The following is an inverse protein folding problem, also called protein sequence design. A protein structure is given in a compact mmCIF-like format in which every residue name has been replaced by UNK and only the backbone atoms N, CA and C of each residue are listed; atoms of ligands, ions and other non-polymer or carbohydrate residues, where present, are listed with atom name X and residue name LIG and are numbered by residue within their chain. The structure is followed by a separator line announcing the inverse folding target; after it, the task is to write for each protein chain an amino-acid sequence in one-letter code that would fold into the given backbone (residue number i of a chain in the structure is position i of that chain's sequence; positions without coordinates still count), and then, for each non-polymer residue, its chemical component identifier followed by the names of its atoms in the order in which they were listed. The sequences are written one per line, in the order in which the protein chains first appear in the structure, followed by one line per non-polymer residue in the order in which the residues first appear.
data_IF_692711426328
#
_entry.id   IF_692711426328
#
_cell.length_a   1.000
_cell.length_b   1.000
_cell.length_c   1.000
_cell.angle_alpha   90.00
_cell.angle_beta   90.00
_cell.angle_gamma   90.00
#
_symmetry.space_group_name_H-M   'P 1'
#
loop_
_entity.id
_entity.type
_entity.pdbx_description
1 polymer ?
#
# COMPACT_ATOMS: atom_id res chain seq x y z
N UNK A 1 16.88 37.53 4.19
CA UNK A 1 17.98 38.00 5.63
C UNK A 1 17.23 38.36 6.74
N UNK A 2 17.40 37.29 7.80
CA UNK A 2 17.25 37.66 9.39
C UNK A 2 17.47 36.08 10.38
N UNK A 3 18.25 36.08 10.47
CA UNK A 3 18.52 35.10 11.33
C UNK A 3 18.24 34.83 12.86
N UNK A 4 17.54 34.02 13.40
CA UNK A 4 17.84 33.79 15.43
C UNK A 4 17.88 32.37 15.29
N UNK A 5 19.35 32.69 15.81
CA UNK A 5 19.98 31.41 16.63
C UNK A 5 19.34 31.14 17.91
N UNK A 6 19.64 30.01 18.72
CA UNK A 6 19.40 29.77 19.78
C UNK A 6 20.12 28.95 20.13
N UNK A 7 21.02 29.13 21.08
CA UNK A 7 22.33 28.42 21.63
C UNK A 7 21.61 27.94 23.34
N UNK A 8 21.60 26.42 23.76
CA UNK A 8 21.23 25.85 24.69
C UNK A 8 22.53 25.17 25.58
N UNK A 9 23.22 26.27 26.11
CA UNK A 9 24.33 25.46 27.50
C UNK A 9 23.63 24.70 28.36
N UNK A 10 24.43 23.90 28.91
CA UNK A 10 24.33 23.41 30.36
C UNK A 10 24.47 23.94 31.21
N UNK A 11 23.07 23.48 32.25
CA UNK A 11 23.76 23.47 33.35
C UNK A 11 23.43 22.39 34.77
N UNK A 12 24.70 21.76 34.75
CA UNK A 12 24.38 20.48 36.22
C UNK A 12 24.25 20.88 37.62
N UNK A 13 23.71 20.62 38.79
CA UNK A 13 24.21 20.19 39.80
C UNK A 13 23.39 19.95 40.58
N UNK A 14 24.31 18.47 41.28
CA UNK A 14 23.98 18.08 42.99
C UNK A 14 22.76 16.92 43.04
N UNK A 15 23.27 15.48 43.15
CA UNK A 15 22.63 14.37 44.11
C UNK A 15 23.12 15.10 45.54
N UNK A 16 22.77 13.84 46.49
CA UNK A 16 23.49 13.39 47.57
C UNK A 16 23.25 11.96 47.56
N UNK A 17 24.04 11.17 47.73
CA UNK A 17 23.78 9.56 47.82
C UNK A 17 23.41 10.08 49.83
N UNK A 18 22.74 8.64 50.14
CA UNK A 18 23.18 7.31 50.39
C UNK A 18 22.10 6.63 51.35
N UNK A 19 21.73 5.33 51.02
CA UNK A 19 20.90 4.41 51.70
C UNK A 19 21.35 3.28 51.33
N UNK A 20 21.57 2.09 52.11
CA UNK A 20 21.59 0.63 52.67
C UNK A 20 20.90 -0.20 51.97
N UNK A 21 21.60 -0.93 51.20
CA UNK A 21 21.12 -2.41 50.87
C UNK A 21 20.78 -3.20 52.03
N UNK A 22 19.48 -3.77 51.97
CA UNK A 22 18.87 -5.07 52.68
C UNK A 22 18.29 -5.66 51.78
N UNK A 23 18.25 -6.90 51.35
CA UNK A 23 17.94 -8.02 50.61
C UNK A 23 17.95 -8.97 51.40
N UNK A 24 16.24 -9.30 51.27
CA UNK A 24 15.88 -10.25 52.19
C UNK A 24 13.93 -10.58 51.68
N UNK A 25 13.83 -11.91 50.66
CA UNK A 25 12.67 -12.74 50.67
C UNK A 25 11.56 -12.21 50.05
N UNK A 26 12.00 -12.11 48.89
CA UNK A 26 11.09 -12.80 47.67
C UNK A 26 11.56 -12.80 46.35
N UNK A 27 11.71 -14.02 45.67
CA UNK A 27 11.82 -13.61 44.33
C UNK A 27 10.23 -13.70 43.84
N UNK A 28 9.52 -12.48 43.10
CA UNK A 28 9.01 -12.57 42.53
C UNK A 28 9.24 -13.14 41.45
N UNK A 29 8.65 -14.19 40.51
CA UNK A 29 8.53 -14.93 39.04
C UNK A 29 8.03 -13.65 37.86
N UNK A 30 8.36 -12.41 38.10
CA UNK A 30 7.21 -11.44 37.45
C UNK A 30 8.44 -11.21 36.14
N UNK A 31 9.82 -11.30 35.91
CA UNK A 31 10.95 -10.56 35.32
C UNK A 31 10.76 -11.23 33.65
N UNK A 32 10.89 -12.70 33.90
CA UNK A 32 10.95 -13.82 32.50
C UNK A 32 9.13 -13.39 31.53
N UNK A 33 8.44 -13.60 32.39
CA UNK A 33 6.79 -13.42 31.96
C UNK A 33 6.64 -11.94 31.35
N UNK A 34 6.96 -10.64 31.96
CA UNK A 34 6.79 -9.15 31.68
C UNK A 34 7.68 -9.55 30.43
N UNK A 35 9.18 -9.96 30.36
CA UNK A 35 10.29 -10.03 29.15
C UNK A 35 8.95 -10.33 27.95
N UNK A 36 8.59 -11.55 28.37
CA UNK A 36 7.85 -12.31 27.15
C UNK A 36 6.84 -12.23 26.58
N UNK A 37 6.01 -11.12 27.57
CA UNK A 37 4.87 -10.28 26.99
C UNK A 37 5.00 -9.31 26.62
N UNK A 38 6.50 -8.51 26.56
CA UNK A 38 7.02 -7.24 25.98
C UNK A 38 7.66 -7.46 24.51
N UNK A 39 8.14 -9.16 24.29
CA UNK A 39 8.70 -9.96 22.95
C UNK A 39 7.28 -10.32 22.34
N UNK A 40 6.58 -10.75 22.86
CA UNK A 40 4.84 -10.79 22.16
C UNK A 40 3.90 -9.69 21.86
N UNK A 41 3.84 -8.65 22.52
CA UNK A 41 3.82 -7.46 22.14
C UNK A 41 4.59 -6.92 21.04
N UNK A 42 5.60 -6.78 21.06
CA UNK A 42 6.71 -6.62 19.66
C UNK A 42 6.87 -7.24 19.04
N UNK A 43 6.39 -8.56 18.58
CA UNK A 43 6.16 -9.36 17.00
C UNK A 43 4.86 -8.69 16.65
N UNK A 44 3.67 -8.20 17.24
CA UNK A 44 2.54 -7.47 16.53
C UNK A 44 2.96 -6.31 16.42
N UNK A 45 4.23 -5.82 16.38
CA UNK A 45 4.52 -4.19 15.76
C UNK A 45 4.62 -4.15 14.32
N UNK A 46 3.77 -3.54 13.40
CA UNK A 46 3.67 -3.40 11.81
C UNK A 46 5.17 -2.84 11.47
N UNK A 47 5.57 -3.05 10.55
CA UNK A 47 6.95 -2.52 9.65
C UNK A 47 6.79 -3.28 8.96
N UNK A 48 7.23 -2.69 7.56
CA UNK A 48 7.87 -3.02 6.50
C UNK A 48 9.03 -4.60 6.73
N UNK A 49 8.55 -5.27 6.06
CA UNK A 49 9.60 -6.86 6.36
C UNK A 49 9.63 -7.28 7.82
N UNK A 50 8.55 -7.09 8.85
CA UNK A 50 8.57 -7.18 9.93
C UNK A 50 8.03 -9.16 10.08
N UNK A 51 8.24 -9.63 11.14
CA UNK A 51 7.75 -10.71 11.00
C UNK A 51 5.90 -11.28 10.78
N UNK A 52 5.57 -10.31 11.29
CA UNK A 52 3.99 -9.93 11.15
C UNK A 52 4.00 -9.75 9.77
N UNK A 53 4.73 -8.88 8.46
CA UNK A 53 4.12 -8.74 7.55
C UNK A 53 4.64 -9.61 6.59
N UNK A 54 5.33 -10.48 6.90
CA UNK A 54 5.37 -12.28 5.62
C UNK A 54 4.48 -12.70 6.66
N UNK A 55 4.03 -13.05 7.72
CA UNK A 55 2.60 -13.52 8.13
C UNK A 55 1.87 -13.48 7.47
N UNK A 56 0.79 -12.10 7.40
CA UNK A 56 0.26 -11.57 6.50
C UNK A 56 0.04 -11.84 5.31
N UNK A 57 1.27 -11.50 4.69
CA UNK A 57 1.88 -11.99 3.05
C UNK A 57 1.67 -13.13 2.91
N UNK A 58 2.06 -14.27 3.69
CA UNK A 58 1.71 -15.44 3.32
C UNK A 58 0.24 -15.74 3.44
N UNK A 59 -0.47 -15.68 4.75
CA UNK A 59 -1.59 -15.88 4.83
C UNK A 59 -2.78 -14.98 2.88
N UNK A 60 -2.79 -14.26 2.67
CA UNK A 60 -2.94 -13.22 1.38
C UNK A 60 -2.51 -14.33 0.31
N UNK A 61 -1.33 -14.67 0.07
CA UNK A 61 -1.21 -15.54 -0.96
C UNK A 61 -1.98 -17.40 -0.52
N UNK A 62 -2.00 -17.54 0.50
CA UNK A 62 -2.62 -18.54 0.60
C UNK A 62 -4.42 -18.29 -0.09
N UNK A 63 -5.02 -17.40 1.18
CA UNK A 63 -6.12 -16.92 0.00
C UNK A 63 -6.05 -16.93 -1.37
N UNK A 64 -4.85 -16.28 -2.13
CA UNK A 64 -4.89 -16.13 -3.35
C UNK A 64 -5.10 -17.53 -4.06
N UNK A 65 -3.94 -18.61 -3.63
CA UNK A 65 -4.26 -20.18 -4.04
C UNK A 65 -5.41 -20.68 -3.91
N UNK A 66 -5.79 -20.66 -2.53
CA UNK A 66 -7.07 -21.41 -2.53
C UNK A 66 -8.26 -21.18 -3.23
N UNK A 67 -8.48 -19.60 -3.12
CA UNK A 67 -9.58 -19.12 -4.24
C UNK A 67 -8.89 -19.49 -5.80
N UNK A 68 -7.80 -19.69 -6.28
CA UNK A 68 -7.49 -20.16 -7.79
C UNK A 68 -8.19 -21.63 -7.41
N UNK A 69 -7.94 -22.23 -6.44
CA UNK A 69 -8.20 -23.68 -6.84
C UNK A 69 -9.59 -24.23 -6.58
N UNK A 70 -10.73 -23.44 -5.76
CA UNK A 70 -11.97 -23.50 -5.35
C UNK A 70 -12.25 -23.27 -6.69
N UNK A 71 -12.00 -21.87 -7.85
CA UNK A 71 -12.63 -21.34 -8.47
C UNK A 71 -12.03 -22.07 -10.09
N UNK A 72 -11.16 -23.47 -10.08
CA UNK A 72 -10.80 -24.13 -10.71
C UNK A 72 -11.45 -24.50 -11.32
N UNK A 73 -12.11 -24.73 -13.10
CA UNK A 73 -13.32 -25.49 -13.76
C UNK A 73 -14.57 -24.81 -13.34
N UNK A 74 -14.56 -23.41 -12.84
CA UNK A 74 -16.04 -22.24 -12.91
C UNK A 74 -15.83 -21.64 -14.02
N UNK A 75 -17.30 -21.59 -14.65
CA UNK A 75 -17.18 -20.80 -15.48
C UNK A 75 -16.27 -19.31 -15.58
N UNK A 76 -16.04 -18.75 -16.37
CA UNK A 76 -15.31 -17.02 -16.61
C UNK A 76 -16.57 -16.02 -15.90
N UNK A 77 -17.72 -16.41 -16.30
CA UNK A 77 -18.43 -15.34 -15.58
C UNK A 77 -18.19 -15.45 -14.28
N UNK A 78 -18.74 -16.94 -13.13
CA UNK A 78 -18.45 -16.78 -11.94
C UNK A 78 -16.91 -16.07 -11.16
N UNK A 79 -16.37 -16.25 -12.30
CA UNK A 79 -14.89 -15.91 -11.34
C UNK A 79 -14.94 -14.28 -11.64
N UNK A 80 -15.53 -13.69 -12.80
CA UNK A 80 -15.70 -12.41 -12.26
C UNK A 80 -16.69 -11.49 -11.26
N UNK A 81 -17.67 -12.11 -11.31
CA UNK A 81 -18.73 -12.23 -10.17
C UNK A 81 -18.08 -11.86 -8.91
N UNK A 82 -17.02 -13.44 -8.52
CA UNK A 82 -16.58 -13.41 -7.07
C UNK A 82 -15.37 -12.46 -6.99
N UNK A 83 -14.56 -11.94 -8.31
CA UNK A 83 -13.58 -10.69 -7.82
C UNK A 83 -14.51 -9.46 -7.18
N UNK A 84 -15.91 -9.55 -8.73
CA UNK A 84 -16.30 -7.94 -8.33
C UNK A 84 -16.78 -7.57 -7.17
N UNK A 85 -17.18 -8.86 -6.16
CA UNK A 85 -17.73 -9.19 -5.21
C UNK A 85 -17.06 -8.77 -3.81
N UNK A 86 -15.35 -9.33 -4.36
CA UNK A 86 -14.57 -8.55 -3.16
C UNK A 86 -14.61 -7.68 -3.29
N UNK A 87 -14.28 -6.97 -4.10
CA UNK A 87 -13.98 -5.39 -4.69
C UNK A 87 -14.98 -4.30 -4.47
N UNK A 88 -15.90 -5.35 -4.36
CA UNK A 88 -17.16 -4.38 -3.71
C UNK A 88 -17.37 -4.27 -2.00
N UNK A 89 -16.67 -5.92 -1.19
CA UNK A 89 -16.67 -5.82 0.26
C UNK A 89 -15.73 -4.82 0.69
N UNK A 90 -14.22 -5.16 -0.56
CA UNK A 90 -13.01 -3.99 0.06
C UNK A 90 -13.60 -3.04 -0.02
N UNK A 91 -14.45 -2.46 -1.22
CA UNK A 91 -14.83 -0.85 -0.88
C UNK A 91 -15.66 -0.22 0.28
N UNK A 92 -16.76 -1.60 0.71
CA UNK A 92 -17.38 -1.19 2.02
C UNK A 92 -16.29 -1.28 3.04
N UNK A 93 -15.50 -2.08 3.43
CA UNK A 93 -14.26 -2.33 4.07
C UNK A 93 -13.49 -0.79 4.24
N UNK A 94 -13.07 -0.56 2.77
CA UNK A 94 -12.64 1.10 2.98
C UNK A 94 -13.29 1.89 3.47
N UNK A 95 -14.64 2.52 3.20
CA UNK A 95 -15.40 3.20 3.48
C UNK A 95 -15.15 3.13 5.27
N UNK A 96 -15.98 1.89 5.95
CA UNK A 96 -15.66 1.81 6.96
C UNK A 96 -14.41 2.14 7.99
N UNK A 97 -13.17 2.07 7.12
CA UNK A 97 -12.11 2.52 7.80
C UNK A 97 -11.72 3.72 7.34
N UNK A 98 -12.33 4.33 6.75
CA UNK A 98 -12.08 6.00 6.57
C UNK A 98 -12.91 6.57 7.64
N UNK A 99 -14.24 6.60 7.94
CA UNK A 99 -14.75 6.38 9.17
C UNK A 99 -14.03 6.33 10.55
N UNK A 100 -13.20 5.26 10.66
CA UNK A 100 -12.06 5.15 12.03
C UNK A 100 -11.28 5.70 11.83
N UNK A 101 -10.35 6.36 10.88
CA UNK A 101 -9.53 7.18 10.38
C UNK A 101 -9.77 8.67 10.95
N UNK A 102 -11.60 9.15 10.71
CA UNK A 102 -11.41 10.50 10.82
C UNK A 102 -12.17 10.69 12.14
N UNK A 103 -11.75 9.69 13.11
CA UNK A 103 -11.92 9.68 14.90
C UNK A 103 -10.63 9.24 15.49
N UNK A 104 -9.92 9.36 14.65
CA UNK A 104 -8.41 8.55 15.03
C UNK A 104 -7.55 10.15 15.74
N UNK A 105 -7.66 10.14 17.00
CA UNK A 105 -7.18 11.87 17.53
C UNK A 105 -5.44 11.40 17.35
N UNK A 106 -5.15 10.55 17.58
CA UNK A 106 -3.28 10.53 17.58
C UNK A 106 -2.97 10.45 15.93
N UNK A 107 -3.84 9.95 15.22
CA UNK A 107 -3.23 10.00 13.73
C UNK A 107 -3.99 11.85 13.08
N UNK A 108 -4.69 12.10 13.24
CA UNK A 108 -5.40 13.70 13.31
C UNK A 108 -3.56 14.74 14.21
N UNK A 109 -3.18 14.53 14.80
CA UNK A 109 -2.29 14.84 15.80
C UNK A 109 -0.84 14.46 15.01
N UNK A 110 -0.46 13.32 14.06
CA UNK A 110 0.46 13.22 13.55
C UNK A 110 0.65 13.85 12.00
N UNK A 111 -0.42 13.72 11.71
CA UNK A 111 -0.49 14.09 10.41
C UNK A 111 -0.80 15.54 10.04
N UNK A 112 -1.04 16.38 11.42
CA UNK A 112 -1.44 17.53 11.63
C UNK A 112 -0.69 19.07 10.56
N UNK A 113 0.73 18.43 10.64
CA UNK A 113 1.58 19.23 10.01
C UNK A 113 1.33 19.03 8.73
N UNK A 114 0.37 18.56 7.83
CA UNK A 114 -0.16 17.71 6.50
C UNK A 114 -1.84 18.33 6.57
N UNK A 115 -1.70 18.71 6.93
CA UNK A 115 -3.64 19.29 7.58
C UNK A 115 -4.24 18.09 8.10
N UNK A 116 -4.47 17.65 8.98
CA UNK A 116 -4.99 16.21 9.31
C UNK A 116 -5.84 15.63 8.72
N UNK A 117 -6.68 14.48 9.31
CA UNK A 117 -7.79 13.71 8.78
C UNK A 117 -8.67 14.68 7.76
N UNK A 118 -8.63 14.73 6.38
CA UNK A 118 -9.82 15.61 5.40
C UNK A 118 -10.24 14.61 4.57
N UNK A 119 -11.80 14.80 4.51
CA UNK A 119 -12.34 13.89 3.63
C UNK A 119 -12.34 14.05 2.30
N UNK A 120 -12.16 15.22 2.09
CA UNK A 120 -11.42 15.62 0.76
C UNK A 120 -10.08 15.20 0.07
N UNK A 121 -8.84 14.91 1.54
CA UNK A 121 -8.13 13.80 0.69
C UNK A 121 -7.96 12.51 0.91
N UNK A 122 -9.13 11.99 1.67
CA UNK A 122 -9.78 10.60 1.54
C UNK A 122 -10.22 9.88 0.73
N UNK A 123 -10.94 10.93 -0.83
CA UNK A 123 -11.87 10.36 -1.25
C UNK A 123 -11.25 8.60 -2.08
N UNK A 124 -11.65 8.05 -3.35
CA UNK A 124 -10.92 7.00 -3.71
C UNK A 124 -10.02 7.52 -4.93
N UNK A 125 -9.44 8.51 -4.54
CA UNK A 125 -8.61 9.03 -5.98
C UNK A 125 -6.78 8.29 -5.85
N UNK A 126 -7.04 7.90 -4.78
CA UNK A 126 -5.53 7.17 -4.91
C UNK A 126 -5.63 5.96 -6.14
N UNK A 127 -4.11 5.65 -6.11
CA UNK A 127 -3.91 4.87 -6.81
C UNK A 127 -5.04 3.05 -6.87
N UNK A 128 -4.80 2.08 -5.83
CA UNK A 128 -5.33 1.58 -4.96
C UNK A 128 -6.59 1.41 -4.78
N UNK A 129 -7.03 2.85 -4.74
CA UNK A 129 -8.64 3.21 -4.34
C UNK A 129 -9.30 2.84 -6.05
N UNK A 130 -8.76 3.44 -7.19
CA UNK A 130 -8.95 3.39 -8.42
C UNK A 130 -9.14 1.79 -8.79
N UNK A 131 -7.86 1.64 -8.65
CA UNK A 131 -8.16 0.01 -9.43
C UNK A 131 -8.96 -0.94 -8.50
N UNK A 132 -9.03 -0.41 -7.18
CA UNK A 132 -10.69 -1.42 -6.66
C UNK A 132 -12.05 -0.92 -7.16
N UNK A 133 -11.89 0.20 -7.89
CA UNK A 133 -13.25 0.69 -8.54
C UNK A 133 -13.10 0.14 -10.08
N UNK A 134 -12.22 -0.03 -10.60
CA UNK A 134 -11.63 -0.48 -11.76
C UNK A 134 -12.05 -1.93 -11.81
N UNK A 135 -11.45 -2.66 -11.59
CA UNK A 135 -11.96 -4.32 -11.26
C UNK A 135 -12.89 -4.59 -11.94
N UNK A 136 -14.22 -4.37 -10.93
CA UNK A 136 -15.27 -5.05 -11.46
C UNK A 136 -15.68 -4.37 -12.53
N UNK A 137 -15.50 -3.17 -13.12
CA UNK A 137 -15.97 -2.75 -14.17
C UNK A 137 -14.95 -4.33 -15.99
N UNK A 138 -13.55 -3.95 -15.49
CA UNK A 138 -12.65 -4.66 -16.08
C UNK A 138 -13.04 -6.03 -16.46
N UNK A 139 -13.56 -6.77 -15.27
CA UNK A 139 -13.89 -8.13 -15.31
C UNK A 139 -15.02 -8.45 -15.63
N UNK A 140 -16.24 -7.54 -15.75
CA UNK A 140 -17.50 -7.31 -15.76
C UNK A 140 -17.84 -7.06 -17.42
N UNK A 141 -16.91 -6.50 -17.97
CA UNK A 141 -16.89 -6.08 -19.49
C UNK A 141 -15.67 -6.46 -20.15
N UNK A 142 -14.99 -7.44 -19.62
CA UNK A 142 -14.15 -7.83 -20.25
C UNK A 142 -13.06 -6.59 -21.27
N UNK A 143 -13.13 -5.68 -20.28
CA UNK A 143 -12.30 -5.17 -21.47
C UNK A 143 -10.78 -4.58 -21.37
N UNK A 144 -9.92 -5.66 -22.18
CA UNK A 144 -8.77 -5.49 -21.92
C UNK A 144 -7.50 -4.79 -21.44
N UNK A 145 -7.59 -2.98 -21.77
CA UNK A 145 -6.78 -2.67 -21.28
C UNK A 145 -7.25 -1.97 -20.08
N UNK A 146 -8.04 -1.85 -19.62
CA UNK A 146 -8.49 -1.77 -18.16
C UNK A 146 -8.26 -3.06 -17.52
N UNK A 147 -8.32 -4.23 -17.77
CA UNK A 147 -7.15 -5.32 -17.06
C UNK A 147 -6.09 -5.40 -16.82
N UNK A 148 -5.69 -4.87 -17.95
CA UNK A 148 -3.92 -4.36 -18.15
C UNK A 148 -3.27 -3.69 -16.93
N UNK A 149 -4.12 -2.63 -17.20
CA UNK A 149 -3.94 -1.48 -16.52
C UNK A 149 -4.35 -2.22 -15.02
N UNK A 150 -5.41 -3.04 -14.67
CA UNK A 150 -5.56 -3.14 -13.19
C UNK A 150 -4.32 -4.46 -13.01
N UNK A 151 -4.11 -5.14 -13.70
CA UNK A 151 -2.98 -6.06 -13.40
C UNK A 151 -1.73 -5.55 -13.32
N UNK A 152 -1.62 -4.60 -13.61
CA UNK A 152 0.15 -4.34 -13.34
C UNK A 152 -0.08 -2.79 -12.81
N UNK A 153 -0.48 -2.40 -12.79
CA UNK A 153 -0.81 -0.77 -11.85
C UNK A 153 -1.27 -1.34 -10.21
N UNK A 154 -2.38 -2.16 -10.22
CA UNK A 154 -2.39 -2.90 -8.88
C UNK A 154 -1.75 -3.14 -8.27
N UNK A 155 -1.17 -4.06 -8.26
CA UNK A 155 -0.17 -5.14 -7.48
C UNK A 155 1.21 -4.12 -7.32
N UNK A 156 1.55 -3.42 -8.17
CA UNK A 156 2.75 -2.53 -8.15
C UNK A 156 2.46 -1.14 -6.86
N UNK A 157 1.41 -0.50 -7.21
CA UNK A 157 0.66 0.59 -5.86
C UNK A 157 0.62 0.14 -5.03
N UNK A 158 -0.13 -1.10 -4.59
CA UNK A 158 -0.54 -1.64 -3.36
C UNK A 158 0.87 -2.08 -2.81
N UNK A 159 1.71 -2.71 -3.42
CA UNK A 159 3.20 -3.46 -2.88
C UNK A 159 3.89 -1.98 -2.65
N UNK A 160 4.08 -1.04 -2.87
CA UNK A 160 4.82 0.11 -2.87
C UNK A 160 4.15 1.27 -1.81
N UNK A 161 2.75 0.82 -1.53
CA UNK A 161 1.78 1.45 -0.27
C UNK A 161 2.07 0.52 1.31
N UNK A 162 2.20 -0.90 0.99
CA UNK A 162 2.87 -1.73 2.20
C UNK A 162 4.34 -1.83 2.52
N UNK A 163 5.21 -1.40 1.42
CA UNK A 163 6.53 -1.29 1.63
C UNK A 163 7.19 0.00 2.16
N UNK A 164 6.28 1.28 1.38
CA UNK A 164 7.11 2.34 2.02
C UNK A 164 5.67 3.24 2.71
N UNK A 165 5.04 2.63 3.79
CA UNK A 165 3.52 3.52 4.25
C UNK A 165 4.14 4.49 4.87
N UNK A 166 2.65 4.99 4.72
CA UNK A 166 2.97 6.99 4.88
C UNK A 166 3.08 7.15 6.61
N UNK A 167 3.10 8.18 7.12
CA UNK A 167 3.50 8.28 8.79
C UNK A 167 1.95 7.84 9.05
N UNK A 168 2.15 7.32 10.60
CA UNK A 168 1.15 6.78 11.21
C UNK A 168 0.43 5.77 10.63
N UNK A 169 1.57 4.84 9.76
CA UNK A 169 1.20 3.61 9.54
C UNK A 169 2.08 2.39 9.47
N UNK A 170 3.04 3.17 10.26
CA UNK A 170 4.75 2.46 10.38
C UNK A 170 5.17 2.33 11.96
N UNK A 171 5.18 0.96 12.72
CA UNK A 171 5.85 1.51 13.49
C UNK A 171 4.53 1.19 14.95
N UNK A 172 3.94 0.47 14.21
CA UNK A 172 2.34 0.49 15.12
C UNK A 172 1.66 -1.26 15.62
N UNK A 173 1.13 -1.51 16.76
CA UNK A 173 0.65 -2.70 16.55
C UNK A 173 -0.42 -2.59 15.36
N UNK A 174 -0.62 -4.24 14.76
CA UNK A 174 -1.39 -4.77 13.50
C UNK A 174 -3.09 -4.37 14.26
N UNK A 175 -3.01 -4.81 15.41
CA UNK A 175 -4.54 -4.41 15.57
C UNK A 175 -5.00 -2.91 16.14
N UNK A 176 -4.53 -1.69 15.99
CA UNK A 176 -5.06 -0.71 15.53
C UNK A 176 -5.81 -0.70 14.79
N UNK A 177 -7.32 -0.07 14.92
CA UNK A 177 -8.54 0.02 13.43
C UNK A 177 -7.42 0.55 12.11
N UNK A 178 -6.39 1.65 12.71
CA UNK A 178 -6.23 2.53 11.29
C UNK A 178 -5.16 1.60 10.69
N UNK A 179 -4.31 0.75 11.70
CA UNK A 179 -3.16 -0.68 11.04
C UNK A 179 -3.81 -1.61 10.27
N UNK A 180 -5.27 -2.33 10.68
CA UNK A 180 -6.08 -3.26 10.24
C UNK A 180 -6.21 -2.82 8.61
N UNK A 181 -7.18 -1.88 8.52
CA UNK A 181 -7.76 -1.00 7.36
C UNK A 181 -6.61 -0.87 6.34
N UNK A 182 -5.39 -0.09 6.58
CA UNK A 182 -4.09 0.40 6.00
C UNK A 182 -4.07 -1.01 5.32
N UNK A 183 -3.37 -2.10 6.10
CA UNK A 183 -2.66 -3.05 5.34
C UNK A 183 -3.69 -3.90 5.06
N UNK A 184 -4.53 -4.18 5.54
CA UNK A 184 -5.71 -5.05 5.00
C UNK A 184 -6.34 -4.68 3.90
N UNK A 185 -6.58 -3.53 3.51
CA UNK A 185 -6.93 -2.91 2.04
C UNK A 185 -5.95 -2.97 0.97
N UNK A 186 -4.73 -2.66 1.14
CA UNK A 186 -4.00 -2.78 0.22
C UNK A 186 -3.40 -3.92 0.20
N UNK A 187 -3.12 -5.15 1.02
CA UNK A 187 -3.33 -6.40 0.56
C UNK A 187 -4.12 -7.29 0.18
N UNK A 188 -5.99 -6.99 -0.05
CA UNK A 188 -6.98 -7.15 -1.12
C UNK A 188 -7.02 -6.48 -1.78
N UNK A 189 -6.15 -5.61 -2.06
CA UNK A 189 -6.67 -4.75 -3.92
C UNK A 189 -5.09 -5.45 -4.41
N UNK A 190 -4.09 -5.91 -3.93
CA UNK A 190 -3.20 -6.65 -4.56
C UNK A 190 -3.40 -8.14 -5.19
N UNK A 191 -4.41 -8.73 -3.58
CA UNK A 191 -5.00 -9.98 -4.38
C UNK A 191 -5.83 -9.68 -5.46
N UNK A 192 -6.58 -8.77 -5.01
CA UNK A 192 -7.61 -8.91 -6.27
C UNK A 192 -7.55 -8.76 -7.82
N UNK A 193 -5.87 -7.69 -8.22
CA UNK A 193 -5.19 -7.66 -8.94
C UNK A 193 -4.89 -8.60 -9.58
N UNK A 194 -3.94 -9.45 -8.86
CA UNK A 194 -3.67 -11.01 -9.29
C UNK A 194 -4.20 -11.71 -9.72
N UNK A 195 -5.49 -11.74 -8.87
CA UNK A 195 -6.62 -12.71 -8.99
C UNK A 195 -6.96 -12.80 -10.25
N UNK A 196 -7.06 -11.22 -11.17
CA UNK A 196 -7.54 -11.29 -12.33
C UNK A 196 -6.73 -12.29 -13.49
N UNK A 197 -5.52 -12.51 -13.80
CA UNK A 197 -4.75 -13.63 -14.16
C UNK A 197 -4.39 -14.87 -13.46
N UNK A 198 -4.73 -14.79 -12.40
CA UNK A 198 -4.95 -16.38 -11.65
C UNK A 198 -6.12 -17.04 -11.75
N UNK A 199 -7.08 -16.56 -11.98
CA UNK A 199 -8.33 -17.40 -12.05
C UNK A 199 -8.51 -17.14 -14.21
N UNK A 200 -7.90 -16.74 -14.67
CA UNK A 200 -7.55 -16.66 -15.90
C UNK A 200 -8.38 -15.61 -16.97
N UNK A 201 -8.65 -14.51 -15.86
CA UNK A 201 -9.32 -13.62 -16.92
C UNK A 201 -8.52 -12.90 -18.17
N UNK A 202 -7.29 -12.58 -17.42
CA UNK A 202 -6.66 -11.89 -18.41
C UNK A 202 -5.08 -12.40 -18.40
N UNK A 203 -4.16 -12.48 -19.28
CA UNK A 203 -3.36 -12.67 -19.86
C UNK A 203 -2.35 -11.14 -20.05
N UNK A 204 -1.39 -10.91 -19.81
CA UNK A 204 -0.47 -10.26 -20.27
C UNK A 204 0.33 -10.45 -21.08
N UNK A 205 -0.12 -9.27 -22.15
CA UNK A 205 0.87 -9.41 -23.54
C UNK A 205 1.92 -8.04 -23.86
N UNK A 206 3.27 -7.98 -24.49
CA UNK A 206 4.08 -6.65 -24.98
C UNK A 206 3.29 -5.72 -25.55
N UNK A 207 1.78 -6.07 -26.01
CA UNK A 207 0.83 -4.73 -26.74
C UNK A 207 0.01 -4.21 -25.99
N UNK A 208 0.26 -4.77 -24.91
CA UNK A 208 -0.95 -4.25 -23.57
C UNK A 208 -0.11 -3.17 -23.17
N UNK A 209 1.40 -3.22 -22.69
CA UNK A 209 2.04 -2.08 -21.89
C UNK A 209 2.03 -0.33 -22.24
N UNK A 210 1.97 -0.41 -23.65
CA UNK A 210 2.27 1.59 -23.82
C UNK A 210 1.05 1.87 -23.42
N UNK A 211 -0.26 0.93 -23.55
CA UNK A 211 -1.32 1.82 -23.29
C UNK A 211 -1.48 1.75 -21.71
N UNK A 212 -1.25 0.93 -21.28
CA UNK A 212 -1.06 0.77 -19.51
C UNK A 212 -0.38 2.30 -19.22
N UNK A 213 1.00 2.21 -19.44
CA UNK A 213 1.85 2.70 -18.89
C UNK A 213 1.17 4.75 -19.62
N UNK A 214 0.30 5.05 -21.00
CA UNK A 214 -0.13 6.05 -21.42
C UNK A 214 -1.83 6.44 -20.30
N UNK A 215 -2.19 5.00 -19.65
CA UNK A 215 -3.40 5.13 -18.72
C UNK A 215 -2.80 5.77 -17.30
N UNK A 216 -1.84 5.55 -17.13
CA UNK A 216 -1.12 5.76 -15.84
C UNK A 216 -0.88 6.75 -15.84
N UNK A 217 -0.20 7.73 -17.07
CA UNK A 217 0.35 9.13 -17.34
C UNK A 217 -1.17 9.66 -17.53
N UNK A 218 -1.96 9.78 -17.77
CA UNK A 218 -3.62 10.35 -17.96
C UNK A 218 -3.93 10.48 -17.22
N UNK A 219 -4.13 9.49 -16.25
CA UNK A 219 -5.07 9.64 -14.76
C UNK A 219 -4.09 10.02 -13.89
N UNK A 220 -2.94 9.89 -13.75
CA UNK A 220 -1.92 10.82 -12.74
C UNK A 220 -2.22 11.93 -12.85
N UNK A 221 -1.97 12.79 -14.74
CA UNK A 221 -2.13 14.13 -14.78
C UNK A 221 -3.43 14.49 -14.63
N UNK A 222 -4.45 13.81 -14.61
CA UNK A 222 -5.67 13.95 -13.95
C UNK A 222 -6.05 14.66 -12.34
N UNK A 223 -5.04 13.11 -12.25
CA UNK A 223 -5.46 13.58 -10.33
C UNK A 223 -4.80 14.48 -9.66
N UNK A 224 -3.41 15.23 -10.79
CA UNK A 224 -2.79 16.51 -10.32
C UNK A 224 -3.44 17.36 -10.58
N UNK A 225 -3.98 17.39 -11.66
CA UNK A 225 -5.39 18.34 -12.00
C UNK A 225 -6.48 19.33 -11.03
N UNK A 226 -6.44 17.87 -10.20
CA UNK A 226 -7.80 17.58 -9.49
C UNK A 226 -6.89 18.16 -8.00
N UNK A 227 -5.31 17.81 -7.44
CA UNK A 227 -5.00 18.75 -6.61
C UNK A 227 -5.11 20.06 -6.74
N UNK A 228 -4.58 20.09 -7.46
CA UNK A 228 -4.53 21.97 -7.96
C UNK A 228 -5.74 22.31 -7.54
N UNK A 229 -6.69 21.89 -7.93
CA UNK A 229 -7.99 22.72 -7.85
C UNK A 229 -8.07 22.45 -6.26
N UNK A 230 -8.21 21.28 -6.12
CA UNK A 230 -8.41 21.00 -4.35
C UNK A 230 -7.35 22.56 -3.51
N UNK A 231 -6.43 22.37 -3.59
CA UNK A 231 -5.54 23.60 -3.07
C UNK A 231 -5.80 24.79 -3.11
N UNK A 232 -6.60 25.14 -4.64
CA UNK A 232 -6.31 26.66 -5.26
C UNK A 232 -8.55 26.82 -4.15
N UNK A 233 -8.89 25.88 -4.05
CA UNK A 233 -10.20 25.75 -3.21
C UNK A 233 -9.36 25.89 -1.88
N UNK A 234 -11.05 26.25 -1.08
CA UNK A 234 -10.57 26.20 0.38
C UNK A 234 -11.30 24.75 0.82
N UNK A 235 -11.63 23.99 0.11
CA UNK A 235 -11.63 22.84 0.48
C UNK A 235 -10.51 21.59 1.62
N UNK A 236 -9.00 21.85 0.42
CA UNK A 236 -8.36 21.10 1.15
C UNK A 236 -6.92 21.56 0.18
N UNK A 237 -6.41 22.73 1.10
CA UNK A 237 -5.16 23.46 0.78
C UNK A 237 -3.84 22.73 0.85
N UNK A 238 -3.72 21.09 1.18
CA UNK A 238 -2.71 20.60 1.57
C UNK A 238 -2.65 18.96 0.40
N UNK A 239 -4.22 19.33 -0.32
CA UNK A 239 -4.14 17.92 -1.24
C UNK A 239 -3.07 17.46 -2.13
N UNK A 240 -2.41 16.38 -1.94
CA UNK A 240 -1.71 15.69 -2.59
C UNK A 240 -1.79 14.18 -3.07
N UNK A 241 -3.20 14.04 -3.34
CA UNK A 241 -3.29 12.57 -4.71
C UNK A 241 -1.86 12.11 -5.11
N UNK A 242 -1.80 11.10 -5.12
CA UNK A 242 -0.58 9.69 -5.74
C UNK A 242 0.59 10.94 -5.72
N UNK A 243 1.32 11.65 -4.51
CA UNK A 243 1.91 12.81 -3.89
C UNK A 243 2.85 13.01 -5.44
N UNK A 244 1.95 13.70 -6.29
CA UNK A 244 2.30 14.64 -7.46
C UNK A 244 2.61 16.15 -6.88
N UNK A 245 2.63 16.58 -6.00
CA UNK A 245 2.64 17.70 -5.32
C UNK A 245 4.18 17.94 -4.73
N UNK A 246 3.99 17.27 -3.49
CA UNK A 246 5.07 17.14 -2.63
C UNK A 246 5.25 15.49 -2.36
N UNK A 247 6.52 15.31 -1.75
CA UNK A 247 7.19 14.40 -1.53
C UNK A 247 6.48 13.37 -0.51
N UNK A 248 6.32 14.17 1.16
CA UNK A 248 5.78 13.62 2.18
C UNK A 248 6.70 13.22 2.76
N UNK A 249 7.72 13.13 2.54
CA UNK A 249 9.11 12.25 3.32
C UNK A 249 9.51 10.66 2.28
N UNK A 250 8.66 10.40 1.25
CA UNK A 250 8.39 9.21 1.08
C UNK A 250 10.16 9.05 0.52
N UNK A 251 11.06 7.75 0.84
CA UNK A 251 12.44 8.37 0.02
C UNK A 251 12.51 7.92 -1.46
N UNK A 252 12.03 7.26 -2.13
CA UNK A 252 11.73 6.87 -3.38
C UNK A 252 11.29 8.29 -4.07
N UNK A 253 10.67 8.91 -3.58
CA UNK A 253 9.78 9.79 -4.45
C UNK A 253 10.77 11.42 -4.03
N UNK A 254 11.51 11.61 -2.67
CA UNK A 254 12.63 12.67 -2.85
C UNK A 254 13.59 12.24 -4.27
N UNK A 255 14.37 10.76 -3.61
CA UNK A 255 14.87 10.83 -4.85
C UNK A 255 14.81 11.37 -6.22
N UNK A 256 13.89 10.97 -6.56
CA UNK A 256 13.02 11.20 -8.21
C UNK A 256 13.14 13.00 -8.11
N UNK A 257 12.19 13.71 -7.04
CA UNK A 257 12.11 15.02 -7.10
C UNK A 257 13.88 15.24 -7.21
N UNK A 258 15.06 14.24 -6.34
CA UNK A 258 16.41 15.10 -6.94
C UNK A 258 16.86 15.58 -8.03
N UNK A 259 16.16 14.54 -8.51
CA UNK A 259 16.31 14.58 -10.37
C UNK A 259 15.86 15.58 -11.30
N UNK A 260 14.37 15.78 -10.87
CA UNK A 260 13.78 16.83 -11.23
C UNK A 260 12.38 17.30 -10.25
N UNK A 261 13.09 18.40 -9.75
CA UNK A 261 12.22 19.22 -8.95
C UNK A 261 11.29 19.94 -9.13
N UNK A 262 10.48 19.17 -9.89
CA UNK A 262 8.65 19.63 -11.12
C UNK A 262 8.18 19.28 -10.46
N UNK A 263 6.54 19.56 -9.54
CA UNK A 263 5.80 18.87 -9.42
C UNK A 263 5.16 18.44 -10.52
N UNK A 264 4.36 17.19 -10.62
CA UNK A 264 4.06 16.03 -11.16
C UNK A 264 5.15 15.29 -12.45
N UNK A 265 6.29 15.89 -12.65
CA UNK A 265 7.31 15.33 -13.73
C UNK A 265 8.54 14.90 -12.99
N UNK A 266 8.35 15.22 -11.65
CA UNK A 266 9.33 13.83 -11.04
C UNK A 266 8.59 12.38 -10.41
N UNK A 267 7.17 12.22 -11.28
CA UNK A 267 6.34 11.03 -11.22
C UNK A 267 7.10 10.22 -12.42
N UNK A 268 7.57 11.17 -13.23
CA UNK A 268 7.96 10.03 -14.44
C UNK A 268 9.09 8.72 -14.57
N UNK A 269 9.82 8.80 -13.88
CA UNK A 269 10.87 7.78 -13.19
C UNK A 269 9.78 6.40 -12.69
N UNK A 270 8.58 7.04 -12.01
CA UNK A 270 7.74 5.82 -12.07
C UNK A 270 7.13 4.77 -13.18
N UNK A 271 7.23 5.70 -14.32
CA UNK A 271 6.43 5.14 -15.72
C UNK A 271 7.39 4.28 -15.68
N UNK A 272 8.60 4.20 -15.73
CA UNK A 272 9.73 3.69 -16.35
C UNK A 272 9.65 2.13 -15.73
N UNK A 273 9.70 2.56 -14.21
CA UNK A 273 9.58 1.53 -13.06
C UNK A 273 8.70 0.80 -13.71
N UNK A 274 7.15 1.06 -13.98
CA UNK A 274 5.99 0.30 -14.21
C UNK A 274 6.14 -0.41 -15.76
N UNK A 275 7.29 0.27 -16.41
CA UNK A 275 7.59 -0.34 -18.29
C UNK A 275 8.46 -1.99 -17.56
N UNK A 276 9.39 -1.38 -16.51
CA UNK A 276 10.62 -2.37 -16.55
C UNK A 276 9.78 -3.73 -15.99
N UNK A 277 8.93 -3.58 -15.09
CA UNK A 277 8.13 -4.08 -13.58
C UNK A 277 7.21 -5.20 -14.60
N UNK A 278 6.51 -4.73 -15.67
CA UNK A 278 5.50 -4.75 -16.75
C UNK A 278 5.92 -5.96 -17.46
N UNK A 279 6.95 -5.33 -18.41
CA UNK A 279 8.12 -6.39 -19.00
C UNK A 279 8.73 -7.26 -18.61
N UNK A 280 8.78 -7.39 -17.45
CA UNK A 280 9.51 -8.35 -16.62
C UNK A 280 8.40 -9.69 -16.33
N UNK A 281 7.25 -9.45 -16.10
CA UNK A 281 6.16 -9.64 -15.76
C UNK A 281 5.89 -10.59 -17.09
N UNK A 282 5.49 -9.73 -18.34
CA UNK A 282 4.89 -9.98 -19.82
C UNK A 282 5.98 -11.30 -19.83
N UNK A 283 7.48 -10.91 -19.70
CA UNK A 283 8.45 -11.99 -20.23
C UNK A 283 8.01 -13.82 -19.72
N UNK A 284 7.58 -13.51 -17.70
CA UNK A 284 7.60 -15.19 -17.59
C UNK A 284 6.53 -15.35 -17.80
N UNK A 285 5.82 -14.59 -18.12
CA UNK A 285 4.11 -15.07 -18.82
C UNK A 285 4.22 -16.01 -20.19
N UNK A 286 5.21 -15.02 -20.80
CA UNK A 286 5.55 -15.63 -22.44
C UNK A 286 6.38 -17.26 -22.30
N UNK A 287 7.55 -17.12 -21.16
CA UNK A 287 8.56 -18.14 -21.22
C UNK A 287 7.63 -19.29 -20.58
N UNK A 288 6.43 -19.22 -19.74
CA UNK A 288 5.95 -20.17 -19.02
C UNK A 288 5.02 -21.20 -19.94
N UNK A 289 4.69 -19.91 -21.27
CA UNK A 289 3.73 -20.72 -22.17
C UNK A 289 4.20 -21.66 -23.39
N UNK A 290 5.98 -21.02 -23.59
CA UNK A 290 6.85 -21.51 -24.28
C UNK A 290 7.05 -23.07 -23.41
N UNK A 291 7.45 -22.97 -22.61
CA UNK A 291 7.87 -24.04 -21.72
C UNK A 291 6.14 -25.51 -21.31
N UNK A 292 5.45 -24.84 -21.55
CA UNK A 292 4.13 -25.58 -21.24
C UNK A 292 3.58 -26.19 -23.15
N UNK A 293 3.60 -25.21 -23.59
CA UNK A 293 3.87 -25.95 -25.21
C UNK A 293 4.63 -26.88 -25.79
N UNK A 294 6.19 -26.96 -25.20
CA UNK A 294 6.72 -27.91 -25.51
C UNK A 294 6.83 -29.13 -24.94
N UNK A 295 6.23 -29.19 -23.21
CA UNK A 295 5.99 -30.27 -22.79
C UNK A 295 4.49 -30.75 -23.36
N UNK A 296 3.40 -30.79 -23.85
CA UNK A 296 2.38 -30.85 -24.48
C UNK A 296 2.66 -31.84 -26.25
N UNK A 297 3.68 -30.89 -26.69
CA UNK A 297 4.23 -31.38 -28.33
C UNK A 297 5.41 -32.77 -27.44
N UNK A 298 5.39 -33.12 -26.51
CA UNK A 298 5.94 -34.69 -26.54
C UNK A 298 5.54 -36.02 -25.77
N UNK A 299 3.44 -34.83 -25.89
CA UNK A 299 2.98 -36.22 -24.61
C UNK A 299 2.01 -36.54 -26.18
N UNK A 300 2.01 -35.64 -27.22
CA UNK A 300 1.33 -36.32 -28.06
C UNK A 300 2.31 -36.94 -29.24
#
# INVERSE_FOLDING_TARGET
MCRQGFLWASCASRSPASGAWSASGTPWRGTSERSKISKMSDFWIMRPFSPVFFLLLALFLLILIAAAALLRGRSERTKALVISAACWLTLLGFIAYKYFLSIDAELNELTASMGGFNWWGELPLQLCNINMLLIPVAVLKRYRPLLSFCFFVGPLGALMALVMPGTGFNGYSIFLPRMLGYYGTHFMVMIEALAIAAFGLYRPRFRDLPLTMLALFVIAFAIFCIDMLLRVSALHPKANYFFAVETEGNPLLELFHSWIPVPFLFLLPSIVILGVYAGVITAGFALAERFGAGKRKKQA
#
